data_IF_194668168377
#
_entry.id   IF_194668168377
#
_cell.length_a   1.000
_cell.length_b   1.000
_cell.length_c   1.000
_cell.angle_alpha   90.00
_cell.angle_beta   90.00
_cell.angle_gamma   90.00
#
_symmetry.space_group_name_H-M   'P 1'
#
loop_
_entity.id
_entity.type
_entity.pdbx_description
1 polymer ?
#
# COMPACT_ATOMS: atom_id res chain seq x y z
N UNK A 1 1.44 -13.37 12.49
CA UNK A 1 2.41 -14.72 12.43
C UNK A 1 4.13 -13.71 12.08
N UNK A 2 3.81 -13.20 10.95
CA UNK A 2 4.92 -12.56 9.85
C UNK A 2 5.19 -11.36 10.88
N UNK A 3 4.29 -10.58 11.97
CA UNK A 3 4.93 -9.60 12.67
C UNK A 3 5.93 -10.20 13.56
N UNK A 4 5.18 -11.61 14.64
CA UNK A 4 5.99 -11.79 15.37
C UNK A 4 7.49 -12.51 14.74
N UNK A 5 7.67 -12.51 13.21
CA UNK A 5 9.25 -13.04 12.44
C UNK A 5 9.44 -11.96 12.42
N UNK A 6 9.13 -10.84 12.02
CA UNK A 6 9.82 -9.85 11.74
C UNK A 6 9.99 -8.85 13.53
N UNK A 7 9.47 -8.75 14.35
CA UNK A 7 9.62 -8.31 15.73
C UNK A 7 10.83 -9.00 16.50
N UNK A 8 11.00 -10.36 16.38
CA UNK A 8 11.37 -11.04 17.14
C UNK A 8 12.71 -11.98 16.35
N UNK A 9 12.92 -11.41 15.28
CA UNK A 9 14.58 -11.85 14.18
C UNK A 9 15.83 -12.57 15.21
N UNK A 10 15.84 -12.17 16.63
CA UNK A 10 17.02 -13.29 16.48
C UNK A 10 16.74 -13.92 17.93
N UNK A 11 15.63 -14.24 18.17
CA UNK A 11 15.46 -14.93 19.06
C UNK A 11 14.31 -16.22 18.59
N UNK A 12 13.98 -15.78 17.15
CA UNK A 12 13.53 -16.69 16.29
C UNK A 12 14.12 -17.63 15.64
N UNK A 13 15.61 -17.88 15.43
CA UNK A 13 16.54 -18.63 14.73
C UNK A 13 16.08 -19.89 14.90
N UNK A 14 15.97 -20.36 16.26
CA UNK A 14 15.86 -22.21 16.62
C UNK A 14 14.12 -22.70 15.82
N UNK A 15 13.11 -21.85 15.94
CA UNK A 15 11.43 -22.08 16.20
C UNK A 15 11.56 -21.97 14.59
N UNK A 16 12.39 -21.21 13.92
CA UNK A 16 11.89 -20.33 12.12
C UNK A 16 12.18 -21.71 11.08
N UNK A 17 12.62 -22.82 10.99
CA UNK A 17 12.82 -24.05 10.51
C UNK A 17 11.10 -24.66 10.77
N UNK A 18 10.99 -24.90 12.18
CA UNK A 18 9.67 -25.63 12.37
C UNK A 18 8.19 -24.58 11.40
N UNK A 19 8.30 -23.67 12.03
CA UNK A 19 7.49 -22.96 11.16
C UNK A 19 7.51 -22.72 10.07
N UNK A 20 8.07 -22.43 9.28
CA UNK A 20 8.16 -22.54 7.89
C UNK A 20 7.76 -24.10 7.23
N UNK A 21 8.30 -25.06 8.02
CA UNK A 21 8.11 -26.74 7.49
C UNK A 21 6.32 -26.95 7.65
N UNK A 22 5.72 -26.01 8.49
CA UNK A 22 4.41 -26.00 8.83
C UNK A 22 3.41 -25.26 7.94
N UNK A 23 4.00 -24.06 7.71
CA UNK A 23 3.50 -23.41 6.51
C UNK A 23 3.47 -23.81 5.00
N UNK A 24 4.84 -24.30 5.01
CA UNK A 24 5.12 -24.65 3.46
C UNK A 24 4.08 -26.30 3.17
N UNK A 25 4.04 -27.05 4.00
CA UNK A 25 2.97 -28.61 4.02
C UNK A 25 1.75 -27.69 4.06
N UNK A 26 1.39 -26.37 4.79
CA UNK A 26 -0.04 -26.20 4.24
C UNK A 26 -0.32 -25.64 3.23
N UNK A 27 1.12 -24.89 3.05
CA UNK A 27 0.42 -23.99 1.51
C UNK A 27 0.60 -24.99 0.56
N UNK A 28 1.01 -26.52 0.32
CA UNK A 28 0.83 -27.10 -0.74
C UNK A 28 -0.60 -27.81 -0.48
N UNK A 29 -1.35 -27.67 -0.20
CA UNK A 29 -2.85 -28.20 0.02
C UNK A 29 -3.41 -27.44 -0.64
N UNK A 30 -4.54 -27.60 -1.02
CA UNK A 30 -5.64 -26.53 -1.21
C UNK A 30 -6.05 -25.56 -0.23
N UNK A 31 -6.07 -24.28 -0.66
CA UNK A 31 -6.55 -23.62 0.31
C UNK A 31 -8.10 -22.71 0.29
N UNK A 32 -8.95 -23.16 0.49
CA UNK A 32 -9.96 -22.26 0.18
C UNK A 32 -10.32 -20.63 0.20
N UNK A 33 -10.06 -20.19 1.44
CA UNK A 33 -9.77 -18.98 1.56
C UNK A 33 -8.59 -17.87 1.76
N UNK A 34 -8.93 -17.06 0.53
CA UNK A 34 -7.92 -15.88 0.17
C UNK A 34 -7.42 -15.44 1.39
N UNK A 35 -7.63 -14.91 2.59
CA UNK A 35 -7.37 -14.54 3.38
C UNK A 35 -6.06 -15.68 4.33
N UNK A 36 -6.53 -16.65 4.31
CA UNK A 36 -5.40 -17.57 4.85
C UNK A 36 -4.30 -17.72 3.99
N UNK A 37 -4.89 -17.65 2.59
CA UNK A 37 -3.94 -17.48 1.26
C UNK A 37 -2.31 -16.61 1.48
N UNK A 38 -3.21 -15.60 1.69
CA UNK A 38 -2.61 -14.19 1.61
C UNK A 38 -1.32 -14.27 3.08
N UNK A 39 -2.03 -14.70 4.26
CA UNK A 39 -1.64 -14.82 5.48
C UNK A 39 -0.18 -15.43 5.64
N UNK A 40 -0.38 -16.74 5.26
CA UNK A 40 1.03 -17.69 4.50
C UNK A 40 1.53 -17.00 3.41
N UNK A 41 1.37 -16.41 2.84
CA UNK A 41 2.27 -15.64 2.07
C UNK A 41 3.04 -14.42 1.98
N UNK A 42 1.96 -14.00 2.91
CA UNK A 42 2.85 -12.71 3.58
C UNK A 42 4.52 -13.10 4.78
N UNK A 43 4.32 -14.40 5.28
CA UNK A 43 5.07 -14.76 6.31
C UNK A 43 6.44 -14.86 4.93
N UNK A 44 6.23 -15.49 3.91
CA UNK A 44 7.38 -15.86 3.15
C UNK A 44 7.62 -14.43 2.53
N UNK A 45 6.82 -13.59 2.63
CA UNK A 45 7.31 -12.24 2.01
C UNK A 45 8.19 -11.42 3.16
N UNK A 46 7.73 -11.71 4.38
CA UNK A 46 8.66 -10.89 5.32
C UNK A 46 10.25 -11.87 5.38
N UNK A 47 9.88 -13.13 5.38
CA UNK A 47 11.56 -13.83 5.10
C UNK A 47 12.53 -13.35 4.10
N UNK A 48 11.60 -12.99 2.87
CA UNK A 48 12.37 -12.72 1.27
C UNK A 48 12.68 -11.59 1.90
N UNK A 49 12.25 -10.44 2.17
CA UNK A 49 12.40 -9.10 2.65
C UNK A 49 13.67 -8.61 3.75
N UNK A 50 13.08 -9.79 4.97
CA UNK A 50 14.93 -9.57 5.78
C UNK A 50 15.81 -10.03 5.49
N UNK A 51 15.76 -11.54 4.78
CA UNK A 51 17.37 -12.11 4.19
C UNK A 51 17.00 -12.88 3.63
N UNK A 52 17.02 -12.66 1.93
CA UNK A 52 16.95 -13.20 0.80
C UNK A 52 17.36 -14.84 1.11
N UNK A 53 19.00 -14.87 1.58
CA UNK A 53 19.88 -15.83 1.68
C UNK A 53 19.07 -17.29 2.61
N UNK A 54 18.95 -16.66 3.40
CA UNK A 54 18.17 -17.53 4.65
C UNK A 54 16.66 -17.96 4.73
N UNK A 55 15.68 -17.36 3.78
CA UNK A 55 14.51 -17.29 3.12
C UNK A 55 14.79 -18.75 2.13
N UNK A 56 15.67 -19.06 1.09
CA UNK A 56 16.21 -19.58 0.31
C UNK A 56 16.55 -20.83 1.07
N UNK A 57 17.82 -20.75 1.45
CA UNK A 57 18.68 -21.96 2.20
C UNK A 57 17.33 -22.47 3.38
N UNK A 58 16.50 -21.80 3.86
CA UNK A 58 15.46 -23.00 4.58
C UNK A 58 14.55 -23.21 3.49
N UNK A 59 13.61 -22.84 2.65
CA UNK A 59 12.93 -23.47 1.64
C UNK A 59 13.52 -24.46 1.38
N UNK A 60 14.66 -24.27 0.46
CA UNK A 60 15.51 -25.83 0.21
C UNK A 60 15.57 -26.62 1.28
N UNK A 61 16.00 -26.33 2.19
CA UNK A 61 16.17 -27.30 3.32
C UNK A 61 15.10 -28.13 3.71
N UNK A 62 13.54 -27.55 3.76
CA UNK A 62 12.15 -28.12 3.97
C UNK A 62 11.86 -28.84 2.56
N UNK A 63 12.11 -28.02 1.65
CA UNK A 63 12.10 -29.27 0.19
C UNK A 63 12.42 -30.55 -0.18
N UNK A 64 13.67 -30.16 0.55
CA UNK A 64 15.05 -31.55 1.01
C UNK A 64 14.19 -32.54 1.52
N UNK A 65 13.60 -31.73 2.84
CA UNK A 65 13.17 -33.03 3.94
C UNK A 65 12.02 -33.43 3.79
N UNK A 66 11.41 -32.36 3.22
CA UNK A 66 10.17 -33.67 2.25
C UNK A 66 9.30 -33.56 0.95
N UNK A 67 9.26 -34.45 0.46
CA UNK A 67 9.00 -34.40 -0.76
C UNK A 67 7.93 -33.69 -1.22
N UNK A 68 6.77 -33.61 -0.74
CA UNK A 68 5.30 -32.64 -0.55
C UNK A 68 5.70 -31.51 -1.23
N UNK A 69 6.50 -30.86 -0.37
CA UNK A 69 7.39 -29.87 -0.60
C UNK A 69 8.49 -28.85 -1.75
N UNK A 70 8.32 -30.04 -2.53
CA UNK A 70 9.60 -29.90 -3.54
C UNK A 70 9.51 -28.75 -4.68
N UNK A 71 8.23 -28.23 -4.54
CA UNK A 71 7.55 -27.57 -5.77
C UNK A 71 7.56 -25.44 -5.53
N UNK A 72 7.74 -25.73 -3.49
CA UNK A 72 7.45 -24.74 -2.33
C UNK A 72 7.71 -23.30 -3.17
N UNK A 73 8.78 -22.96 -3.60
CA UNK A 73 9.51 -21.72 -4.09
C UNK A 73 9.00 -21.67 -5.48
N UNK A 74 8.54 -22.45 -5.95
CA UNK A 74 8.11 -21.99 -7.44
C UNK A 74 6.43 -21.63 -7.51
N UNK A 75 5.51 -22.52 -6.29
CA UNK A 75 4.42 -22.42 -6.37
C UNK A 75 4.06 -21.07 -4.96
N UNK A 76 5.08 -20.44 -4.08
CA UNK A 76 4.59 -19.33 -3.54
C UNK A 76 5.25 -17.78 -4.67
N UNK A 77 6.55 -18.16 -5.51
CA UNK A 77 6.43 -16.98 -6.32
C UNK A 77 5.30 -16.80 -6.89
N UNK A 78 4.76 -17.76 -8.10
CA UNK A 78 3.79 -18.34 -8.87
C UNK A 78 2.04 -17.56 -7.94
N UNK A 79 2.17 -17.88 -6.94
CA UNK A 79 0.48 -17.92 -6.22
C UNK A 79 0.87 -16.08 -5.56
N UNK A 80 1.98 -16.04 -5.37
CA UNK A 80 1.99 -14.45 -4.42
C UNK A 80 1.69 -13.43 -5.66
N UNK A 81 2.41 -13.10 -7.06
CA UNK A 81 2.17 -12.82 -8.45
C UNK A 81 0.73 -12.41 -8.69
N UNK A 82 -0.06 -13.77 -8.27
CA UNK A 82 -1.17 -13.61 -9.30
C UNK A 82 -2.16 -12.90 -7.70
N UNK A 83 -1.94 -13.61 -6.70
CA UNK A 83 -3.02 -12.37 -5.49
C UNK A 83 -2.61 -11.32 -5.08
N UNK A 84 -1.36 -10.80 -5.61
CA UNK A 84 -1.01 -9.40 -5.30
C UNK A 84 -2.02 -8.49 -4.91
N UNK A 85 -3.20 -8.54 -6.09
CA UNK A 85 -4.21 -7.41 -6.54
C UNK A 85 -5.28 -8.05 -4.95
N UNK A 86 -5.27 -9.03 -4.15
CA UNK A 86 -6.00 -8.93 -2.90
C UNK A 86 -5.07 -8.37 -1.61
N UNK A 87 -3.94 -7.96 -1.67
CA UNK A 87 -3.69 -7.29 -0.74
C UNK A 87 -4.32 -5.97 -0.18
N UNK A 88 -5.56 -5.72 0.43
CA UNK A 88 -6.21 -4.25 0.89
C UNK A 88 -5.86 -3.49 1.93
N UNK A 89 -5.37 -3.73 2.51
CA UNK A 89 -5.29 -3.46 3.68
C UNK A 89 -3.84 -2.34 3.85
N UNK A 90 -3.41 -1.32 3.91
CA UNK A 90 -2.48 -0.94 4.12
C UNK A 90 -1.31 -1.53 4.82
N UNK A 91 -1.19 -2.04 6.29
CA UNK A 91 -0.15 -2.67 6.46
C UNK A 91 0.24 -3.98 5.11
N UNK A 92 -0.62 -4.67 4.56
CA UNK A 92 -0.79 -5.98 3.54
C UNK A 92 0.13 -5.38 2.80
N UNK A 93 -0.59 -4.23 2.39
CA UNK A 93 -0.06 -3.43 0.92
C UNK A 93 1.52 -3.26 1.33
N UNK A 94 2.05 -2.30 2.52
CA UNK A 94 3.41 -2.30 3.03
C UNK A 94 4.04 -3.14 2.70
N UNK A 95 3.99 -4.71 3.38
CA UNK A 95 4.68 -5.57 3.24
C UNK A 95 4.99 -6.39 1.57
N UNK A 96 3.92 -6.22 1.28
CA UNK A 96 3.84 -6.58 0.05
C UNK A 96 5.01 -5.59 -0.45
N UNK A 97 4.81 -4.26 -0.90
CA UNK A 97 5.48 -3.12 -1.66
C UNK A 97 7.37 -3.59 -1.26
N UNK A 98 7.64 -3.84 0.12
CA UNK A 98 9.01 -4.19 0.32
C UNK A 98 9.65 -5.36 0.07
N UNK A 99 8.60 -6.75 0.17
CA UNK A 99 8.50 -7.67 -0.55
C UNK A 99 9.06 -7.64 -2.26
N UNK A 100 8.54 -6.89 -2.66
CA UNK A 100 8.31 -6.86 -4.46
C UNK A 100 9.88 -6.06 -4.50
N UNK A 101 10.21 -5.05 -3.89
CA UNK A 101 11.59 -3.81 -3.87
C UNK A 101 12.72 -4.68 -3.54
N UNK A 102 12.50 -6.21 -2.65
CA UNK A 102 13.20 -6.96 -3.05
C UNK A 102 13.88 -8.13 -3.70
N UNK A 103 12.72 -8.05 -4.23
CA UNK A 103 12.67 -8.87 -5.88
C UNK A 103 13.81 -7.56 -6.79
N UNK A 104 13.29 -6.84 -6.86
CA UNK A 104 13.34 -5.66 -7.77
C UNK A 104 15.23 -5.67 -7.60
N UNK A 105 15.88 -5.99 -6.67
CA UNK A 105 17.25 -5.65 -5.90
C UNK A 105 18.16 -7.44 -5.44
N UNK A 106 17.37 -8.45 -6.21
CA UNK A 106 17.86 -9.81 -5.85
C UNK A 106 18.92 -10.22 -6.54
N UNK A 107 19.61 -10.43 -5.41
CA UNK A 107 21.03 -11.06 -5.80
C UNK A 107 20.80 -12.06 -7.74
N UNK A 108 22.13 -12.45 -8.31
CA UNK A 108 21.51 -12.88 -9.44
C UNK A 108 21.61 -14.17 -9.47
N UNK A 109 22.14 -15.23 -8.19
CA UNK A 109 22.11 -15.89 -8.04
C UNK A 109 20.70 -17.16 -7.79
N UNK A 110 19.91 -16.06 -7.32
CA UNK A 110 18.21 -16.37 -6.81
C UNK A 110 17.25 -16.27 -8.63
N UNK A 111 18.12 -15.64 -9.73
CA UNK A 111 17.11 -15.40 -10.96
C UNK A 111 16.71 -16.74 -11.41
N UNK A 112 17.42 -17.87 -11.16
CA UNK A 112 16.29 -19.30 -11.93
C UNK A 112 14.90 -19.37 -11.27
N UNK A 113 15.22 -19.17 -9.85
CA UNK A 113 14.36 -19.92 -8.84
C UNK A 113 12.65 -18.45 -9.24
N UNK A 114 13.50 -17.50 -9.76
CA UNK A 114 12.25 -16.23 -10.19
C UNK A 114 12.08 -16.13 -11.41
N UNK A 115 12.40 -16.77 -12.68
CA UNK A 115 12.61 -16.61 -14.08
C UNK A 115 11.35 -16.56 -14.75
N UNK A 116 10.27 -17.04 -13.83
CA UNK A 116 9.07 -17.37 -14.60
C UNK A 116 7.73 -15.80 -14.21
N UNK A 117 8.03 -15.60 -13.11
CA UNK A 117 7.67 -14.40 -12.31
C UNK A 117 7.58 -12.77 -12.89
N UNK A 118 8.82 -12.94 -13.48
CA UNK A 118 9.79 -11.60 -14.15
C UNK A 118 8.88 -10.60 -14.55
N UNK A 119 8.23 -11.05 -15.85
CA UNK A 119 6.86 -10.17 -16.41
C UNK A 119 6.06 -9.67 -15.40
N UNK A 120 6.08 -10.52 -14.09
CA UNK A 120 4.84 -10.02 -13.54
C UNK A 120 5.19 -8.80 -12.11
N UNK A 121 6.86 -8.50 -12.14
CA UNK A 121 6.78 -8.21 -10.70
C UNK A 121 6.82 -6.69 -11.14
N UNK A 122 7.23 -6.17 -12.04
CA UNK A 122 6.64 -4.04 -12.13
C UNK A 122 5.10 -4.44 -12.59
N UNK A 123 4.43 -5.05 -12.94
CA UNK A 123 3.08 -4.69 -13.19
C UNK A 123 2.64 -4.81 -11.66
N UNK A 124 3.10 -6.00 -10.59
CA UNK A 124 2.20 -5.67 -9.17
C UNK A 124 2.96 -4.33 -8.37
N UNK A 125 4.09 -4.18 -8.73
CA UNK A 125 4.64 -3.26 -7.65
C UNK A 125 4.21 -2.12 -8.21
N UNK A 126 3.27 -1.70 -9.56
CA UNK A 126 2.88 -0.20 -9.81
C UNK A 126 1.42 -0.67 -9.46
N UNK A 127 1.04 -1.85 -8.92
CA UNK A 127 -0.73 -1.79 -8.58
C UNK A 127 -0.32 -1.67 -7.24
N UNK A 128 0.22 -2.18 -6.45
CA UNK A 128 0.29 -1.87 -4.97
C UNK A 128 0.63 -0.96 -4.61
N UNK A 129 1.55 0.15 -5.57
CA UNK A 129 2.32 1.95 -5.13
C UNK A 129 0.98 2.49 -5.24
N UNK A 130 0.07 2.31 -6.31
CA UNK A 130 -0.75 2.91 -6.76
C UNK A 130 -1.96 2.91 -5.51
N UNK A 131 -2.05 2.00 -4.77
CA UNK A 131 -3.20 1.62 -4.04
C UNK A 131 -2.56 2.36 -2.82
N UNK A 132 -1.67 1.97 -2.32
CA UNK A 132 -0.89 2.81 -1.42
C UNK A 132 -1.08 4.32 -1.75
N UNK A 133 -0.43 5.00 -2.80
CA UNK A 133 -0.45 6.44 -2.40
C UNK A 133 -2.57 6.82 -2.54
N UNK A 134 -3.19 6.14 -3.34
CA UNK A 134 -4.42 6.45 -3.00
C UNK A 134 -5.08 6.85 -1.17
N UNK A 135 -4.97 5.38 -0.80
CA UNK A 135 -5.00 5.20 0.83
C UNK A 135 -4.15 6.33 1.22
N UNK A 136 -2.62 7.03 1.36
CA UNK A 136 -2.35 7.82 2.06
C UNK A 136 -2.72 9.16 1.63
N UNK A 137 -3.02 9.82 0.14
CA UNK A 137 -3.80 10.86 -0.18
C UNK A 137 -4.74 10.84 0.51
N UNK A 138 -5.95 9.81 0.39
CA UNK A 138 -7.49 10.12 1.00
C UNK A 138 -7.24 10.50 2.75
N UNK A 139 -6.45 9.60 3.52
CA UNK A 139 -5.82 10.19 5.09
C UNK A 139 -5.53 11.81 5.12
N UNK A 140 -4.61 11.63 4.09
CA UNK A 140 -4.27 13.42 4.00
C UNK A 140 -4.82 14.65 4.30
N UNK A 141 -6.27 14.43 3.23
CA UNK A 141 -6.97 14.70 3.28
C UNK A 141 -8.04 15.13 4.36
N UNK A 142 -8.47 14.07 4.87
CA UNK A 142 -9.31 13.58 5.98
C UNK A 142 -8.69 14.75 6.93
N UNK A 143 -7.36 14.48 7.29
CA UNK A 143 -6.39 15.09 8.38
C UNK A 143 -6.50 16.43 8.23
N UNK A 144 -6.58 17.24 7.20
CA UNK A 144 -6.93 18.16 6.77
C UNK A 144 -7.63 19.25 7.16
N UNK A 145 -9.10 18.58 6.55
CA UNK A 145 -10.81 19.15 6.83
C UNK A 145 -10.82 19.44 8.75
N UNK A 146 -10.22 18.44 9.52
CA UNK A 146 -10.62 18.61 11.07
C UNK A 146 -9.31 19.37 11.34
N UNK A 147 -8.97 19.98 10.95
CA UNK A 147 -8.04 21.37 10.88
C UNK A 147 -8.41 23.06 10.68
N UNK A 148 -9.73 23.03 10.03
CA UNK A 148 -10.54 23.81 9.52
C UNK A 148 -12.14 24.42 10.30
N UNK A 149 -11.75 23.85 11.36
CA UNK A 149 -13.44 24.03 13.05
C UNK A 149 -12.79 25.31 13.68
N UNK A 150 -12.07 25.98 13.68
CA UNK A 150 -12.45 27.37 14.46
C UNK A 150 -11.84 28.80 13.57
N UNK A 151 -12.93 29.89 13.93
CA UNK A 151 -13.58 31.18 13.68
C UNK A 151 -13.29 31.50 12.02
N UNK A 152 -14.78 31.54 11.54
CA UNK A 152 -14.98 33.06 11.44
C UNK A 152 -16.66 32.66 11.23
N UNK A 153 -17.53 32.89 12.57
CA UNK A 153 -18.88 33.46 12.51
C UNK A 153 -18.70 34.79 12.50
N UNK A 154 -19.35 35.11 11.33
CA UNK A 154 -19.92 36.74 10.88
C UNK A 154 -21.07 36.36 9.67
N UNK A 155 -22.33 36.38 10.52
CA UNK A 155 -23.41 36.69 9.55
C UNK A 155 -23.43 38.22 8.70
N UNK A 156 -23.67 37.30 7.35
CA UNK A 156 -23.88 38.87 6.54
C UNK A 156 -24.99 38.25 5.99
N UNK A 157 -26.19 37.53 5.60
CA UNK A 157 -27.05 37.44 4.67
C UNK A 157 -27.32 38.76 3.92
N UNK A 158 -27.42 39.25 3.00
CA UNK A 158 -27.81 39.94 1.25
C UNK A 158 -28.00 39.57 0.30
N UNK A 159 -28.85 39.18 0.08
CA UNK A 159 -29.68 38.64 -1.45
C UNK A 159 -29.41 39.97 -2.08
N UNK A 160 -29.12 39.21 -3.40
CA UNK A 160 -29.79 39.79 -4.56
C UNK A 160 -29.66 38.97 -5.54
N UNK A 161 -31.45 38.93 -6.24
CA UNK A 161 -31.73 38.26 -7.52
C UNK A 161 -31.74 38.76 -8.67
N UNK A 162 -31.25 38.42 -9.53
CA UNK A 162 -31.44 39.10 -10.84
C UNK A 162 -30.91 37.93 -11.94
N UNK A 163 -32.05 37.11 -12.35
CA UNK A 163 -32.63 37.09 -13.69
C UNK A 163 -31.70 36.51 -14.70
N UNK A 164 -32.28 35.26 -15.32
CA UNK A 164 -31.48 34.98 -16.63
C UNK A 164 -31.99 32.97 -17.14
N UNK A 165 -32.85 33.40 -17.51
CA UNK A 165 -33.34 32.06 -18.52
C UNK A 165 -32.66 31.05 -19.11
N UNK A 166 -32.15 30.07 -19.30
CA UNK A 166 -32.94 29.21 -19.65
C UNK A 166 -32.80 27.40 -19.85
N UNK A 167 -34.16 26.80 -19.80
CA UNK A 167 -34.08 25.43 -20.12
C UNK A 167 -33.67 23.66 -19.36
N UNK A 168 -34.96 23.75 -18.78
CA UNK A 168 -35.65 22.54 -18.44
C UNK A 168 -34.67 20.95 -18.46
N UNK A 169 -34.83 19.97 -17.98
CA UNK A 169 -35.36 18.75 -18.15
C UNK A 169 -34.96 17.83 -16.57
N UNK A 170 -35.96 17.94 -15.98
CA UNK A 170 -36.86 16.72 -15.61
C UNK A 170 -36.15 15.65 -14.77
N UNK A 171 -35.91 15.27 -13.98
CA UNK A 171 -36.25 14.30 -12.77
C UNK A 171 -35.61 14.31 -11.35
N UNK A 172 -36.43 14.91 -10.58
CA UNK A 172 -35.91 15.02 -9.25
C UNK A 172 -37.41 14.70 -8.21
N UNK A 173 -38.00 14.15 -8.66
CA UNK A 173 -39.65 13.75 -7.51
C UNK A 173 -39.49 12.54 -7.40
N UNK A 174 -38.75 11.41 -8.09
CA UNK A 174 -38.80 10.04 -7.16
C UNK A 174 -37.90 9.78 -6.40
N UNK A 175 -36.84 10.39 -5.62
CA UNK A 175 -35.99 10.82 -4.32
C UNK A 175 -36.83 10.68 -3.15
N UNK A 176 -37.33 11.90 -2.98
CA UNK A 176 -38.17 12.41 -1.92
C UNK A 176 -39.03 11.57 -1.70
N UNK A 177 -40.21 10.70 -2.82
CA UNK A 177 -40.81 10.21 -2.31
C UNK A 177 -40.68 9.14 -1.80
N UNK A 178 -39.55 8.89 -2.13
CA UNK A 178 -38.86 6.93 -1.09
C UNK A 178 -38.58 7.08 0.41
N UNK A 179 -37.69 8.39 0.49
CA UNK A 179 -37.19 8.85 1.50
C UNK A 179 -38.68 9.06 2.86
N UNK A 180 -39.79 9.77 2.12
CA UNK A 180 -40.89 10.17 3.10
C UNK A 180 -41.86 8.71 3.53
N UNK A 181 -41.46 7.98 2.67
CA UNK A 181 -42.10 6.41 2.57
C UNK A 181 -41.76 5.21 3.95
N UNK A 182 -40.33 5.83 4.49
CA UNK A 182 -39.60 5.05 5.34
C UNK A 182 -39.84 5.56 6.76
N UNK A 183 -40.07 6.81 6.23
CA UNK A 183 -40.29 7.18 8.31
C UNK A 183 -41.82 7.62 8.24
N UNK A 184 -42.54 6.89 7.72
CA UNK A 184 -44.46 6.79 8.22
C UNK A 184 -44.22 5.00 8.81
N UNK A 185 -43.75 4.44 9.02
CA UNK A 185 -44.13 2.77 9.25
C UNK A 185 -43.56 2.66 10.75
N UNK A 186 -43.13 3.60 11.82
CA UNK A 186 -43.08 3.03 13.10
C UNK A 186 -44.36 3.57 14.07
N UNK A 187 -45.45 3.08 13.84
CA UNK A 187 -45.99 3.21 14.85
C UNK A 187 -47.30 2.77 14.75
N UNK A 188 -47.35 1.20 15.83
CA UNK A 188 -48.72 0.89 16.94
C UNK A 188 -49.63 -0.74 16.32
N UNK A 189 -49.90 -1.13 17.59
CA UNK A 189 -50.61 -2.46 17.56
C UNK A 189 -49.86 -3.97 16.97
N UNK A 190 -50.23 -5.17 17.66
CA UNK A 190 -50.92 -5.39 18.83
C UNK A 190 -51.12 -6.95 19.03
N UNK A 191 -50.79 -7.87 19.28
CA UNK A 191 -51.28 -9.07 19.92
C UNK A 191 -52.15 -10.00 19.18
N UNK A 192 -51.84 -11.46 18.59
CA UNK A 192 -52.55 -12.41 18.62
C UNK A 192 -52.15 -13.61 17.06
N UNK A 193 -51.56 -14.30 17.82
CA UNK A 193 -51.90 -16.21 17.87
C UNK A 193 -51.61 -15.86 16.08
N UNK A 194 -50.70 -17.69 15.50
CA UNK A 194 -50.85 -19.10 14.89
C UNK A 194 -50.16 -18.80 13.56
N UNK A 195 -49.20 -19.46 13.08
CA UNK A 195 -49.09 -20.22 11.64
C UNK A 195 -47.57 -20.06 10.92
N UNK A 196 -46.92 -21.54 11.10
CA UNK A 196 -45.94 -21.46 9.94
C UNK A 196 -45.37 -21.03 8.83
N UNK A 197 -44.22 -20.53 8.65
CA UNK A 197 -43.05 -21.17 7.68
C UNK A 197 -42.31 -20.26 8.09
N UNK A 198 -41.36 -20.55 8.81
CA UNK A 198 -39.50 -19.96 9.07
C UNK A 198 -38.90 -20.41 8.35
N UNK A 199 -37.95 -19.86 7.03
CA UNK A 199 -36.53 -20.19 6.53
C UNK A 199 -36.20 -19.09 6.08
N UNK A 200 -36.48 -17.47 5.54
CA UNK A 200 -35.83 -16.55 5.06
C UNK A 200 -34.91 -15.65 5.96
N UNK A 201 -33.76 -16.27 6.33
CA UNK A 201 -32.42 -15.73 6.97
C UNK A 201 -31.61 -14.98 5.56
N UNK A 202 -32.55 -13.51 5.38
CA UNK A 202 -31.84 -12.33 5.06
C UNK A 202 -31.10 -11.97 6.41
N UNK A 203 -30.68 -12.19 6.59
CA UNK A 203 -29.06 -11.82 7.69
C UNK A 203 -28.69 -10.94 6.75
N UNK A 204 -29.03 -9.48 6.48
CA UNK A 204 -28.58 -8.23 6.57
C UNK A 204 -27.02 -8.31 7.81
N UNK A 205 -26.27 -9.15 7.46
CA UNK A 205 -25.26 -8.67 8.57
C UNK A 205 -24.14 -7.52 8.42
N UNK A 206 -24.84 -6.46 9.20
CA UNK A 206 -24.18 -5.24 9.21
C UNK A 206 -22.94 -5.95 9.62
N UNK A 207 -21.65 -6.46 9.09
CA UNK A 207 -20.71 -6.61 10.00
C UNK A 207 -19.95 -5.49 9.42
N UNK A 208 -20.47 -4.22 10.69
CA UNK A 208 -19.52 -3.50 11.35
C UNK A 208 -18.60 -4.69 12.44
N UNK A 209 -17.43 -4.85 11.33
CA UNK A 209 -16.42 -5.76 12.33
C UNK A 209 -15.87 -4.41 13.37
N UNK A 210 -16.34 -4.47 14.48
CA UNK A 210 -15.94 -3.84 15.82
C UNK A 210 -14.19 -4.19 15.32
N UNK A 211 -13.53 -3.20 14.57
CA UNK A 211 -12.04 -3.02 14.93
C UNK A 211 -11.22 -3.73 16.01
N UNK A 212 -10.95 -4.81 15.81
CA UNK A 212 -10.49 -5.78 16.69
C UNK A 212 -9.32 -5.21 17.21
N UNK A 213 -9.49 -5.26 18.78
CA UNK A 213 -7.97 -4.49 19.81
C UNK A 213 -6.82 -4.70 19.13
N UNK A 214 -6.43 -5.86 18.46
CA UNK A 214 -5.30 -6.30 17.49
C UNK A 214 -4.75 -5.27 16.33
N UNK A 215 -6.04 -4.48 15.98
CA UNK A 215 -5.62 -3.28 14.72
C UNK A 215 -4.75 -2.41 15.60
N UNK A 216 -5.40 -2.08 17.02
CA UNK A 216 -5.02 -0.70 17.71
C UNK A 216 -3.31 -1.22 17.92
N UNK A 217 -2.61 -2.43 17.83
CA UNK A 217 -0.98 -2.17 18.30
C UNK A 217 -0.57 -2.43 16.72
N UNK A 218 0.25 -0.91 16.71
CA UNK A 218 1.12 -0.47 15.64
C UNK A 218 2.21 -1.64 15.62
N UNK A 219 2.32 -1.93 14.08
CA UNK A 219 3.22 -2.90 13.70
C UNK A 219 4.69 -2.11 13.86
N UNK A 220 6.24 -2.85 13.80
CA UNK A 220 7.35 -2.36 13.45
C UNK A 220 7.67 -1.63 12.16
N UNK A 221 6.41 -1.83 10.87
CA UNK A 221 6.57 -0.87 9.75
C UNK A 221 5.71 0.27 10.03
N UNK A 222 4.72 0.23 11.14
CA UNK A 222 4.11 1.38 11.42
C UNK A 222 4.86 2.33 12.34
N UNK A 223 5.61 2.11 13.49
CA UNK A 223 5.90 2.41 14.46
C UNK A 223 7.38 3.03 13.90
N UNK A 224 7.97 2.58 13.03
CA UNK A 224 9.28 2.96 12.17
C UNK A 224 9.19 3.63 11.09
N UNK A 225 8.99 5.35 10.83
CA UNK A 225 9.12 5.82 10.14
C UNK A 225 10.30 6.41 9.25
N UNK A 226 11.58 5.74 9.64
CA UNK A 226 12.54 5.40 8.77
C UNK A 226 12.65 4.33 7.60
N UNK A 227 11.17 3.47 8.06
CA UNK A 227 10.96 2.65 6.62
C UNK A 227 9.67 3.42 5.87
N UNK A 228 10.49 3.96 4.42
CA UNK A 228 9.31 4.49 3.60
C UNK A 228 9.55 3.81 2.84
N UNK A 229 8.33 3.01 2.15
CA UNK A 229 8.58 2.24 1.46
C UNK A 229 8.23 2.84 -0.12
N UNK A 230 7.85 4.01 -0.56
CA UNK A 230 7.91 4.97 -1.70
C UNK A 230 9.80 5.11 -1.61
N UNK A 231 10.31 5.68 -0.55
CA UNK A 231 11.64 5.71 -1.22
C UNK A 231 12.54 4.63 -1.62
N UNK A 232 12.32 3.81 -0.59
CA UNK A 232 12.76 1.89 -1.28
C UNK A 232 12.43 1.80 -2.25
N UNK A 233 11.24 2.05 -2.77
CA UNK A 233 11.21 1.92 -4.22
C UNK A 233 11.56 2.53 -5.08
N UNK A 234 11.62 3.40 -5.72
CA UNK A 234 13.07 4.56 -5.90
C UNK A 234 14.07 4.34 -5.96
N UNK A 235 14.61 3.99 -4.92
CA UNK A 235 16.10 3.40 -5.09
C UNK A 235 16.13 2.51 -5.32
N UNK A 236 15.46 1.17 -5.06
CA UNK A 236 15.22 -0.46 -5.90
C UNK A 236 15.28 0.01 -7.71
N UNK A 237 14.84 1.03 -8.15
CA UNK A 237 14.44 0.59 -9.57
C UNK A 237 16.28 1.60 -9.70
N UNK A 238 16.03 3.31 -9.11
CA UNK A 238 17.46 3.39 -9.92
C UNK A 238 18.82 2.29 -9.26
N UNK A 239 18.90 1.34 -8.53
CA UNK A 239 19.82 0.39 -8.46
C UNK A 239 19.76 -0.54 -9.43
N UNK A 240 18.93 -1.13 -10.45
CA UNK A 240 17.76 -1.93 -11.03
C UNK A 240 18.42 -1.13 -12.59
N UNK A 241 18.58 0.04 -12.51
CA UNK A 241 18.54 0.75 -13.67
C UNK A 241 20.29 1.24 -14.10
N UNK A 242 21.11 1.16 -12.90
CA UNK A 242 22.86 1.03 -12.72
C UNK A 242 23.33 0.06 -13.20
N UNK A 243 22.75 -1.22 -12.80
CA UNK A 243 23.09 -2.25 -12.59
C UNK A 243 22.42 -2.96 -14.20
N UNK A 244 23.86 -3.45 -15.33
CA UNK A 244 22.95 -3.78 -16.37
C UNK A 244 23.11 -5.34 -16.82
N UNK A 245 22.97 -5.90 -15.91
CA UNK A 245 22.97 -7.72 -16.13
C UNK A 245 21.72 -8.05 -16.65
N UNK A 246 21.77 -9.15 -17.40
CA UNK A 246 20.42 -9.17 -18.17
C UNK A 246 19.09 -9.27 -17.83
N UNK A 247 18.97 -9.67 -16.41
CA UNK A 247 17.35 -9.77 -15.73
C UNK A 247 17.47 -8.27 -15.64
N UNK A 248 17.94 -7.77 -15.25
CA UNK A 248 17.43 -6.34 -15.01
C UNK A 248 17.09 -5.49 -16.20
N UNK A 249 17.32 -5.63 -17.59
CA UNK A 249 17.31 -5.23 -18.82
C UNK A 249 15.72 -6.01 -19.11
N UNK A 250 15.79 -7.70 -18.55
CA UNK A 250 14.66 -7.88 -19.37
C UNK A 250 13.36 -7.26 -18.21
N UNK A 251 13.49 -6.52 -16.96
CA UNK A 251 12.41 -5.92 -16.25
C UNK A 251 12.37 -5.03 -17.03
N UNK A 252 13.44 -3.96 -16.72
CA UNK A 252 12.70 -2.92 -17.68
C UNK A 252 12.34 -2.72 -19.03
N UNK A 253 12.95 -3.94 -19.83
CA UNK A 253 11.79 -3.83 -21.46
C UNK A 253 10.76 -4.83 -21.07
N UNK A 254 10.38 -5.19 -20.01
CA UNK A 254 8.64 -5.67 -20.15
C UNK A 254 7.64 -4.50 -19.37
N UNK A 255 7.82 -3.26 -19.41
CA UNK A 255 7.45 -2.09 -18.94
C UNK A 255 6.86 -1.73 -20.36
N UNK A 256 5.49 -1.66 -20.26
CA UNK A 256 4.65 -0.87 -21.13
C UNK A 256 4.80 1.02 -21.00
N UNK A 257 4.40 1.35 -22.22
CA UNK A 257 4.57 3.05 -21.89
C UNK A 257 3.41 3.26 -20.61
N UNK A 258 2.31 2.82 -20.73
CA UNK A 258 0.91 3.00 -20.08
C UNK A 258 1.89 2.71 -17.92
N UNK A 259 2.63 1.93 -17.95
CA UNK A 259 3.24 1.62 -16.47
C UNK A 259 4.37 2.31 -16.50
N UNK A 260 5.00 2.62 -17.44
CA UNK A 260 6.35 3.92 -17.01
C UNK A 260 4.91 5.36 -16.87
N UNK A 261 4.46 6.19 -17.66
CA UNK A 261 3.36 6.71 -16.60
C UNK A 261 3.21 6.47 -15.23
N UNK A 262 2.74 5.62 -14.72
CA UNK A 262 2.45 4.97 -13.36
C UNK A 262 3.81 4.75 -12.50
N UNK A 263 4.89 4.23 -12.93
CA UNK A 263 6.07 4.85 -12.02
C UNK A 263 6.43 5.87 -12.15
N UNK A 264 6.34 6.96 -13.07
CA UNK A 264 6.58 8.61 -13.23
C UNK A 264 6.00 8.72 -11.89
N UNK A 265 4.39 9.00 -11.68
CA UNK A 265 3.36 9.35 -10.73
C UNK A 265 4.14 8.79 -9.60
N UNK A 266 4.53 7.35 -9.31
CA UNK A 266 4.79 7.40 -8.24
C UNK A 266 6.22 8.04 -7.68
N UNK A 267 7.23 7.71 -8.71
CA UNK A 267 8.29 8.13 -8.31
C UNK A 267 8.10 9.85 -7.84
N UNK A 268 7.47 10.54 -8.93
CA UNK A 268 6.98 12.56 -8.13
C UNK A 268 6.12 12.57 -6.75
N UNK A 269 5.35 11.43 -6.32
CA UNK A 269 4.84 11.85 -5.22
C UNK A 269 5.70 11.39 -4.72
N UNK A 270 6.74 10.36 -4.38
CA UNK A 270 7.61 10.25 -3.28
C UNK A 270 8.78 11.12 -3.04
N UNK A 271 9.06 11.69 -4.37
CA UNK A 271 9.58 13.33 -4.37
C UNK A 271 8.94 14.43 -3.29
N UNK A 272 7.66 14.61 -4.05
CA UNK A 272 6.60 15.66 -3.23
C UNK A 272 6.67 15.22 -1.79
N UNK A 273 6.59 13.77 -1.14
CA UNK A 273 6.29 13.48 0.46
C UNK A 273 8.01 13.69 1.23
N UNK A 274 9.05 13.49 -0.01
CA UNK A 274 9.97 13.65 0.64
C UNK A 274 10.38 15.30 1.17
N UNK A 275 10.41 15.91 0.11
CA UNK A 275 10.20 17.58 0.01
C UNK A 275 9.01 18.43 1.44
N UNK A 276 8.19 17.81 1.43
CA UNK A 276 6.79 18.32 3.00
C UNK A 276 7.65 17.56 4.13
N UNK A 277 8.41 16.44 4.12
CA UNK A 277 9.03 15.82 5.44
C UNK A 277 10.33 16.70 5.46
N UNK A 278 10.77 17.02 4.85
CA UNK A 278 12.23 17.79 5.24
C UNK A 278 11.56 19.31 5.57
N UNK A 279 10.82 19.98 5.12
CA UNK A 279 10.12 21.14 4.87
C UNK A 279 9.52 21.48 6.74
N UNK A 280 8.34 19.98 6.82
CA UNK A 280 8.27 20.22 8.28
C UNK A 280 9.35 20.01 9.43
N UNK A 281 10.25 18.93 8.86
CA UNK A 281 11.58 19.44 10.27
C UNK A 281 12.29 20.20 9.75
N UNK A 282 12.16 21.15 9.13
CA UNK A 282 12.57 22.67 9.03
C UNK A 282 11.72 23.79 9.97
N UNK A 283 10.38 23.68 9.89
CA UNK A 283 9.17 24.12 10.66
C UNK A 283 9.63 23.61 11.73
N UNK A 284 9.21 22.89 12.34
CA UNK A 284 10.08 22.73 14.13
C UNK A 284 11.18 22.70 14.11
N UNK A 285 12.42 22.45 13.52
CA UNK A 285 14.19 23.03 13.86
C UNK A 285 13.78 24.82 13.97
N UNK A 286 12.58 25.47 14.36
CA UNK A 286 12.56 26.85 13.93
C UNK A 286 12.96 27.47 12.77
N UNK A 287 12.29 26.99 11.57
CA UNK A 287 13.02 27.85 10.71
C UNK A 287 14.09 27.52 9.68
N UNK A 288 14.64 27.96 8.79
CA UNK A 288 16.03 28.72 8.30
C UNK A 288 16.55 28.87 8.95
N UNK A 289 17.62 28.64 9.80
CA UNK A 289 18.89 29.03 10.64
C UNK A 289 19.40 30.01 9.33
N UNK A 290 19.40 31.25 9.45
CA UNK A 290 20.56 31.98 8.51
C UNK A 290 21.49 32.76 9.79
N UNK A 291 22.51 32.21 9.88
CA UNK A 291 23.67 31.86 10.12
C UNK A 291 24.31 33.37 9.87
N UNK A 292 23.90 34.72 10.39
CA UNK A 292 24.31 35.48 10.69
C UNK A 292 26.26 35.69 10.88
N UNK A 293 26.82 35.43 9.56
CA UNK A 293 28.29 35.10 9.35
C UNK A 293 28.00 36.66 9.05
N UNK A 294 28.07 37.67 10.15
CA UNK A 294 28.95 39.16 9.99
C UNK A 294 29.33 39.49 8.46
N UNK A 295 28.71 40.97 8.08
CA UNK A 295 29.45 41.92 7.03
C UNK A 295 29.94 41.26 5.37
N UNK A 296 28.42 40.99 5.01
CA UNK A 296 28.50 41.29 3.87
C UNK A 296 26.88 41.56 3.11
N UNK A 297 26.74 42.80 2.55
CA UNK A 297 25.20 43.10 2.35
C UNK A 297 24.29 42.40 1.77
N UNK A 298 23.09 42.87 1.53
CA UNK A 298 21.73 42.25 0.88
C UNK A 298 22.46 41.45 -0.24
N UNK A 299 22.35 40.09 -0.36
CA UNK A 299 23.10 39.58 -1.68
C UNK A 299 21.72 40.52 -2.67
N UNK A 300 22.80 40.30 -3.65
CA UNK A 300 22.34 41.11 -5.56
C UNK A 300 21.55 40.00 -6.12
N UNK A 301 21.83 38.76 -5.52
CA UNK A 301 21.14 37.90 -6.96
C UNK A 301 20.56 36.52 -5.49
N UNK A 302 19.35 36.42 -5.51
CA UNK A 302 18.73 35.02 -5.38
C UNK A 302 18.51 34.40 -6.61
N UNK A 303 19.32 32.89 -6.27
CA UNK A 303 19.26 31.77 -7.46
C UNK A 303 18.21 30.79 -7.05
N UNK A 304 17.11 31.05 -7.82
CA UNK A 304 16.01 30.16 -7.91
C UNK A 304 16.44 28.73 -8.46
N UNK A 305 17.35 28.68 -9.03
CA UNK A 305 17.88 27.55 -10.05
C UNK A 305 18.51 26.53 -8.88
N UNK A 306 18.34 25.91 -8.08
CA UNK A 306 18.61 24.49 -7.43
C UNK A 306 18.50 23.79 -8.82
N UNK A 307 19.85 23.31 -9.15
CA UNK A 307 20.33 22.54 -9.51
C UNK A 307 19.78 21.03 -8.38
N UNK A 308 19.03 20.79 -8.48
CA UNK A 308 18.52 19.24 -7.57
C UNK A 308 18.93 18.29 -8.91
N UNK A 309 19.31 17.31 -7.97
CA UNK A 309 19.54 16.16 -9.15
C UNK A 309 17.91 15.75 -9.95
N UNK A 310 18.35 15.96 -11.24
CA UNK A 310 17.37 16.01 -11.77
C UNK A 310 17.75 14.49 -12.46
N UNK A 311 16.75 12.94 -11.95
CA UNK A 311 17.04 12.22 -12.66
C UNK A 311 16.28 12.02 -13.45
N UNK A 312 17.41 11.62 -14.89
CA UNK A 312 16.89 12.06 -16.43
C UNK A 312 16.09 10.14 -16.50
N UNK A 313 14.99 9.73 -15.90
CA UNK A 313 14.95 8.30 -15.85
C UNK A 313 14.66 7.65 -17.09
N UNK A 314 14.56 8.43 -18.25
CA UNK A 314 14.01 7.60 -19.37
C UNK A 314 14.14 8.27 -20.71
N UNK A 315 15.55 9.04 -20.79
CA UNK A 315 15.55 9.82 -22.05
C UNK A 315 16.31 8.90 -23.18
N UNK A 316 16.95 7.80 -22.90
CA UNK A 316 17.56 6.68 -23.88
C UNK A 316 17.34 5.66 -24.59
N UNK A 317 15.88 5.85 -25.09
CA UNK A 317 15.27 4.88 -25.72
C UNK A 317 14.88 5.38 -26.73
N UNK A 318 15.51 5.71 -27.65
CA UNK A 318 14.91 5.77 -29.38
C UNK A 318 15.18 4.63 -30.41
#
# INVERSE_FOLDING_TARGET
MEVIIFQCQDHMSVALPAIVQLIATRFQRNIVTSELRLMLIQVFIVMLWLNPDRFFQTLNTVATNDPSTQTIIANFFNQWMTDCHLFAGVHDRRVCALGLCTLLRIDATYYPAISGIVPKILPNCIQIYDGLMKTYQHNEEEDSDDETDDDDDDDSVASDIEDGEDETIEHEDDFLEKLNKKASDHEMSGDGLDGDDDDDDDEGSDFDIDETDLESYSTILEANEDIDEFQIFCESLQKLQADTTGYNQALLQSVTPEERVHIQNIIHYTEKRKQEKESNKIREAGGYNFSQSAAAGPPTSFNFTGNGPTINLLQNQK
#
